data_IF_525874000342
#
_entry.id   IF_525874000342
#
_cell.length_a   1.000
_cell.length_b   1.000
_cell.length_c   1.000
_cell.angle_alpha   90.00
_cell.angle_beta   90.00
_cell.angle_gamma   90.00
#
_symmetry.space_group_name_H-M   'P 1'
#
loop_
_entity.id
_entity.type
_entity.pdbx_description
1 polymer ?
#
# COMPACT_ATOMS: atom_id res chain seq x y z
N UNK A 1 21.18 -12.02 -1.65
CA UNK A 1 20.62 -12.85 -0.40
C UNK A 1 20.27 -12.00 1.01
N UNK A 2 19.36 -12.12 1.32
CA UNK A 2 18.29 -11.29 2.20
C UNK A 2 19.57 -11.71 3.78
N UNK A 3 20.44 -11.08 4.41
CA UNK A 3 21.04 -10.80 5.53
C UNK A 3 20.30 -11.50 6.53
N UNK A 4 20.55 -13.19 7.36
CA UNK A 4 19.98 -13.81 8.42
C UNK A 4 19.28 -12.93 9.47
N UNK A 5 18.65 -12.92 9.84
CA UNK A 5 18.15 -12.00 10.73
C UNK A 5 18.24 -12.44 12.28
N UNK A 6 19.29 -12.61 13.04
CA UNK A 6 19.46 -13.15 14.37
C UNK A 6 18.40 -13.20 15.20
N UNK A 7 17.35 -14.05 15.28
CA UNK A 7 16.49 -14.66 16.38
C UNK A 7 17.16 -15.53 17.35
N UNK A 8 17.04 -14.75 18.59
CA UNK A 8 17.37 -15.49 19.57
C UNK A 8 16.03 -16.70 20.75
N UNK A 9 15.65 -16.19 21.34
CA UNK A 9 14.45 -17.07 22.16
C UNK A 9 13.38 -17.55 21.19
N UNK A 10 13.11 -18.83 21.68
CA UNK A 10 12.14 -19.76 21.20
C UNK A 10 11.48 -19.49 21.87
N UNK A 11 9.94 -19.19 21.73
CA UNK A 11 8.84 -19.18 22.60
C UNK A 11 7.93 -20.75 21.80
N UNK A 12 7.11 -21.31 22.92
CA UNK A 12 6.30 -22.34 22.85
C UNK A 12 5.14 -22.36 23.10
N UNK A 13 4.20 -22.56 22.35
CA UNK A 13 2.44 -22.37 22.93
C UNK A 13 2.38 -24.15 22.88
N UNK A 14 0.81 -24.88 23.20
CA UNK A 14 0.38 -25.82 23.02
C UNK A 14 0.27 -26.11 21.33
N UNK A 15 0.05 -25.24 20.55
CA UNK A 15 -0.52 -25.29 19.06
C UNK A 15 0.96 -24.87 17.97
N UNK A 16 2.15 -23.47 18.66
CA UNK A 16 2.91 -23.43 17.72
C UNK A 16 4.37 -23.45 18.42
N UNK A 17 5.47 -23.24 17.64
CA UNK A 17 7.06 -22.78 18.02
C UNK A 17 7.24 -21.34 17.56
N UNK A 18 7.68 -20.43 17.96
CA UNK A 18 8.12 -19.29 16.89
C UNK A 18 9.27 -18.86 17.61
N UNK A 19 10.60 -18.03 17.01
CA UNK A 19 11.82 -17.50 17.19
C UNK A 19 11.41 -15.89 17.36
N UNK A 20 11.95 -15.14 18.46
CA UNK A 20 11.56 -13.83 18.64
C UNK A 20 13.41 -13.26 19.07
N UNK A 21 13.39 -11.80 18.65
CA UNK A 21 14.73 -11.03 19.79
C UNK A 21 14.34 -11.14 21.34
N UNK A 22 15.82 -11.52 22.04
CA UNK A 22 15.89 -11.68 23.07
C UNK A 22 15.40 -10.47 23.79
N UNK A 23 15.35 -9.28 22.97
CA UNK A 23 14.87 -8.07 23.67
C UNK A 23 13.66 -7.75 23.55
N UNK A 24 12.75 -8.34 23.09
CA UNK A 24 11.19 -8.46 23.21
C UNK A 24 10.97 -9.16 24.41
N UNK A 25 9.67 -8.93 25.39
CA UNK A 25 9.63 -9.35 26.33
C UNK A 25 7.92 -10.15 26.39
N UNK A 26 7.76 -11.76 27.21
CA UNK A 26 6.59 -11.58 27.24
C UNK A 26 6.32 -11.33 28.08
N UNK A 27 4.49 -10.77 28.11
CA UNK A 27 3.97 -10.03 29.05
C UNK A 27 2.69 -11.24 29.50
N UNK A 28 1.97 -10.69 30.22
CA UNK A 28 1.01 -11.77 31.35
C UNK A 28 -0.10 -11.52 30.80
N UNK A 29 -1.01 -12.46 29.82
CA UNK A 29 -2.46 -12.16 29.34
C UNK A 29 -3.18 -12.87 29.62
N UNK A 30 -4.46 -12.66 30.19
CA UNK A 30 -5.80 -13.49 30.51
C UNK A 30 -6.07 -13.90 28.87
N UNK A 31 -6.09 -12.96 27.91
CA UNK A 31 -6.87 -13.25 26.33
C UNK A 31 -5.69 -13.32 25.63
N UNK A 32 -4.55 -14.17 25.77
CA UNK A 32 -3.68 -14.52 24.59
C UNK A 32 -3.01 -16.03 25.04
N UNK A 33 -2.61 -16.76 24.02
CA UNK A 33 -2.02 -17.83 24.15
C UNK A 33 -0.16 -17.57 24.71
N UNK A 34 -0.26 -16.91 23.68
CA UNK A 34 0.94 -15.93 24.28
C UNK A 34 1.48 -14.60 23.78
N UNK A 35 1.65 -13.45 24.36
CA UNK A 35 1.94 -11.96 24.04
C UNK A 35 3.34 -11.69 24.20
N UNK A 36 3.60 -11.00 23.26
CA UNK A 36 5.39 -10.48 23.45
C UNK A 36 5.45 -8.73 22.61
N UNK A 37 5.94 -8.23 23.76
CA UNK A 37 6.17 -6.70 23.43
C UNK A 37 7.49 -6.75 22.75
N UNK A 38 7.88 -5.55 22.31
CA UNK A 38 9.38 -5.09 21.79
C UNK A 38 9.78 -4.43 20.92
N UNK A 39 10.03 -3.17 20.89
CA UNK A 39 10.56 -2.24 19.57
C UNK A 39 9.44 -2.06 18.61
N UNK A 40 8.50 -1.60 19.60
CA UNK A 40 6.98 -1.21 19.11
C UNK A 40 5.99 -2.11 18.51
N UNK A 41 6.27 -2.84 18.97
CA UNK A 41 5.77 -3.94 17.92
C UNK A 41 5.13 -5.07 19.15
N UNK A 42 4.16 -5.51 18.90
CA UNK A 42 3.07 -6.30 19.70
C UNK A 42 2.81 -7.87 18.75
N UNK A 43 3.43 -8.96 19.09
CA UNK A 43 3.12 -10.07 18.66
C UNK A 43 1.81 -11.28 19.73
N UNK A 44 1.06 -11.28 19.05
CA UNK A 44 -0.25 -11.82 20.32
C UNK A 44 -0.64 -13.13 19.40
N UNK A 45 -0.73 -14.40 20.17
CA UNK A 45 -1.04 -15.69 19.67
C UNK A 45 -2.22 -15.75 19.89
N UNK A 46 -3.35 -16.47 19.77
CA UNK A 46 -4.75 -17.12 19.81
C UNK A 46 -4.41 -18.57 19.13
N UNK A 47 -5.15 -19.84 19.95
CA UNK A 47 -5.71 -20.69 19.65
C UNK A 47 -7.36 -20.98 20.44
N UNK A 48 -7.93 -21.22 18.78
CA UNK A 48 -9.30 -21.90 19.19
C UNK A 48 -9.65 -23.18 19.00
N UNK A 49 -10.72 -24.13 19.15
CA UNK A 49 -11.01 -25.20 19.02
C UNK A 49 -11.84 -24.90 17.61
N UNK A 50 -11.16 -25.55 16.51
CA UNK A 50 -11.69 -25.05 15.03
C UNK A 50 -11.50 -26.44 14.16
N UNK A 51 -12.69 -27.15 13.64
CA UNK A 51 -12.59 -28.13 12.80
C UNK A 51 -12.68 -27.91 11.11
N UNK A 52 -12.77 -26.37 11.08
CA UNK A 52 -12.97 -25.32 9.27
C UNK A 52 -11.59 -25.90 8.75
N UNK A 53 -11.97 -25.44 7.46
CA UNK A 53 -10.56 -25.88 6.14
C UNK A 53 -9.74 -23.69 6.40
N UNK A 54 -8.72 -23.94 5.60
CA UNK A 54 -7.97 -22.74 6.17
C UNK A 54 -9.02 -21.66 5.07
N UNK A 55 -9.31 -21.92 3.91
CA UNK A 55 -10.23 -21.59 3.37
C UNK A 55 -11.60 -20.86 4.09
N UNK A 56 -11.98 -21.39 4.59
CA UNK A 56 -13.46 -21.21 5.36
C UNK A 56 -13.30 -20.11 6.61
N UNK A 57 -11.79 -20.83 6.99
CA UNK A 57 -11.37 -19.56 8.73
C UNK A 57 -10.65 -18.20 7.98
N UNK A 58 -9.96 -18.23 6.76
CA UNK A 58 -9.49 -16.86 6.24
C UNK A 58 -10.73 -15.80 5.44
N UNK A 59 -11.80 -16.91 5.01
CA UNK A 59 -13.24 -15.81 4.35
C UNK A 59 -13.29 -15.18 5.76
N UNK A 60 -13.78 -16.35 6.64
CA UNK A 60 -14.16 -15.56 8.29
C UNK A 60 -13.37 -14.45 8.45
N UNK A 61 -11.82 -14.18 8.57
CA UNK A 61 -11.05 -13.54 8.75
C UNK A 61 -11.79 -12.19 8.16
N UNK A 62 -11.16 -12.53 6.72
CA UNK A 62 -11.49 -11.35 5.72
C UNK A 62 -13.13 -10.47 5.70
N UNK A 63 -14.14 -11.41 6.32
CA UNK A 63 -15.68 -11.07 6.73
C UNK A 63 -15.63 -9.90 7.64
N UNK A 64 -14.82 -9.98 8.28
CA UNK A 64 -14.84 -9.61 10.05
C UNK A 64 -13.61 -8.26 10.29
N UNK A 65 -12.92 -8.49 9.26
CA UNK A 65 -11.58 -7.52 9.47
C UNK A 65 -11.81 -5.95 9.50
N UNK A 66 -12.34 -5.96 7.84
CA UNK A 66 -12.66 -4.05 8.05
C UNK A 66 -13.56 -3.66 8.79
N UNK A 67 -14.62 -4.43 9.12
CA UNK A 67 -15.51 -4.31 10.36
C UNK A 67 -15.19 -3.84 11.54
N UNK A 68 -13.76 -4.32 12.27
CA UNK A 68 -13.58 -3.94 13.32
C UNK A 68 -12.89 -3.09 13.63
N UNK A 69 -12.47 -2.29 12.78
CA UNK A 69 -11.98 -0.74 12.94
C UNK A 69 -12.28 -0.36 11.45
N UNK A 70 -13.54 1.57 11.96
CA UNK A 70 -13.69 1.93 10.95
C UNK A 70 -12.09 2.76 10.12
N UNK A 71 -12.44 2.28 8.59
CA UNK A 71 -11.39 2.52 7.69
C UNK A 71 -9.85 1.52 7.82
N UNK A 72 -10.57 0.64 8.26
CA UNK A 72 -9.07 -0.17 8.09
C UNK A 72 -9.15 -0.74 6.80
N UNK A 73 -7.88 -0.75 5.96
CA UNK A 73 -7.34 -0.70 4.98
C UNK A 73 -6.56 -2.39 4.24
N UNK A 74 -7.40 -3.42 3.90
CA UNK A 74 -6.74 -4.67 3.86
C UNK A 74 -5.86 -4.67 2.75
N UNK A 75 -4.66 -5.22 3.06
CA UNK A 75 -3.26 -4.48 2.10
C UNK A 75 -3.18 -5.40 1.20
N UNK A 76 -3.04 -7.00 1.78
CA UNK A 76 -2.57 -7.80 1.03
C UNK A 76 -2.65 -9.59 2.04
N UNK A 77 -2.97 -10.67 0.59
CA UNK A 77 -3.57 -11.72 1.49
C UNK A 77 -2.65 -12.98 0.84
N UNK A 78 -1.81 -13.68 0.93
CA UNK A 78 -1.41 -14.59 0.21
C UNK A 78 -0.98 -15.94 1.55
N UNK A 79 -0.53 -17.20 0.74
CA UNK A 79 -0.54 -18.45 1.11
C UNK A 79 0.89 -18.35 1.82
N UNK A 80 0.58 -19.17 3.16
CA UNK A 80 1.80 -19.30 3.61
C UNK A 80 2.35 -20.72 4.42
N UNK A 81 3.63 -21.24 3.80
CA UNK A 81 4.15 -22.23 3.88
C UNK A 81 4.75 -22.32 5.14
N UNK A 82 5.59 -21.51 5.49
CA UNK A 82 6.72 -21.59 6.49
C UNK A 82 6.16 -22.59 8.09
N UNK A 83 4.78 -21.83 8.19
CA UNK A 83 4.09 -23.08 9.17
C UNK A 83 3.90 -24.16 9.28
N UNK A 84 3.98 -24.99 8.12
CA UNK A 84 3.93 -26.57 8.08
C UNK A 84 2.59 -27.12 8.66
N UNK A 85 1.75 -26.06 7.66
CA UNK A 85 0.53 -26.00 8.03
C UNK A 85 -0.35 -25.02 7.28
N UNK A 86 -1.67 -25.75 6.65
CA UNK A 86 -2.10 -24.51 5.99
C UNK A 86 -2.63 -23.22 6.40
N UNK A 87 -2.23 -22.49 5.81
CA UNK A 87 -1.62 -21.26 6.39
C UNK A 87 -2.09 -20.23 5.37
N UNK A 88 -2.48 -19.00 6.07
CA UNK A 88 -2.85 -17.63 4.98
C UNK A 88 -2.10 -16.31 5.88
N UNK A 89 -1.19 -15.65 5.35
CA UNK A 89 -0.85 -14.42 5.34
C UNK A 89 -1.44 -13.27 5.00
N UNK A 90 -2.49 -12.55 6.21
CA UNK A 90 -3.56 -10.95 5.55
C UNK A 90 -2.49 -10.05 6.34
N UNK A 91 -2.41 -8.75 5.43
CA UNK A 91 -1.67 -7.62 6.18
C UNK A 91 -2.97 -6.60 5.84
N UNK A 92 -2.63 -5.68 6.46
CA UNK A 92 -3.75 -4.65 6.96
C UNK A 92 -3.39 -3.45 7.51
N UNK A 93 -3.41 -2.61 7.57
CA UNK A 93 -3.37 -1.35 7.90
C UNK A 93 -4.60 -0.83 8.46
N UNK A 94 -4.84 -0.38 10.17
CA UNK A 94 -5.78 0.13 10.87
C UNK A 94 -5.90 1.76 11.39
N UNK A 95 -6.58 2.47 11.28
CA UNK A 95 -6.59 3.82 12.13
C UNK A 95 -6.26 3.78 13.63
N UNK A 96 -5.51 4.85 14.02
CA UNK A 96 -5.35 4.47 15.53
C UNK A 96 -5.24 6.10 16.04
N UNK A 97 -5.46 6.44 17.02
CA UNK A 97 -5.25 7.95 17.40
C UNK A 97 -3.86 8.59 17.38
N UNK A 98 -2.70 7.50 17.61
CA UNK A 98 -1.51 7.90 18.09
C UNK A 98 -0.53 7.80 16.66
N UNK A 99 -1.82 7.70 15.03
CA UNK A 99 -0.84 7.11 13.77
C UNK A 99 -1.27 5.94 13.30
N UNK A 100 -1.58 5.80 12.31
CA UNK A 100 -1.96 3.89 11.70
C UNK A 100 -0.82 2.89 11.96
N UNK A 101 -1.33 1.70 12.33
CA UNK A 101 -0.76 0.76 12.93
C UNK A 101 -1.04 -0.84 11.36
N UNK A 102 0.27 -0.35 11.37
CA UNK A 102 0.46 -1.85 10.41
C UNK A 102 0.46 -3.06 11.33
N UNK A 103 -0.67 -4.00 10.39
CA UNK A 103 -0.50 -5.71 11.10
C UNK A 103 -0.04 -6.73 10.25
N UNK A 104 0.26 -7.44 10.29
CA UNK A 104 0.05 -8.68 9.82
C UNK A 104 -0.05 -9.87 10.80
N UNK A 105 -1.39 -10.68 10.43
CA UNK A 105 -2.29 -11.37 10.67
C UNK A 105 -2.11 -13.07 10.27
N UNK A 106 -1.06 -13.66 9.88
CA UNK A 106 -0.88 -15.22 10.25
C UNK A 106 -1.64 -16.12 10.82
N UNK A 107 -3.11 -16.86 10.23
CA UNK A 107 -3.87 -17.54 10.60
C UNK A 107 -3.41 -18.82 10.04
N UNK A 108 -2.79 -19.71 10.76
CA UNK A 108 -2.95 -21.74 10.12
C UNK A 108 -4.33 -22.22 11.05
N UNK A 109 -4.38 -22.94 10.53
CA UNK A 109 -5.30 -24.71 11.04
C UNK A 109 -4.75 -25.52 11.63
N UNK A 110 -4.81 -26.35 12.15
CA UNK A 110 -4.21 -27.81 12.82
C UNK A 110 -5.02 -28.83 12.59
N UNK A 111 -6.67 -28.78 11.69
CA UNK A 111 -7.56 -30.02 11.26
C UNK A 111 -8.34 -29.94 13.09
N UNK A 112 -7.85 -29.19 14.24
CA UNK A 112 -8.88 -29.14 14.99
C UNK A 112 -8.30 -27.82 16.16
N UNK A 113 -7.85 -27.32 15.23
CA UNK A 113 -7.61 -25.50 16.23
C UNK A 113 -6.80 -24.72 15.03
N UNK A 114 -7.74 -23.29 14.92
CA UNK A 114 -7.66 -21.84 14.06
C UNK A 114 -6.35 -21.63 14.90
N UNK A 115 -5.60 -20.81 14.74
CA UNK A 115 -4.44 -20.07 15.48
C UNK A 115 -4.16 -19.16 14.26
N UNK A 116 -4.58 -17.92 15.20
CA UNK A 116 -4.69 -16.63 14.63
C UNK A 116 -3.08 -15.96 15.68
N UNK A 117 -1.84 -15.51 15.22
CA UNK A 117 -1.00 -14.72 15.10
C UNK A 117 -0.99 -13.41 14.19
N UNK A 118 -0.59 -12.68 14.92
CA UNK A 118 -1.38 -11.03 14.80
C UNK A 118 0.53 -10.25 15.65
N UNK A 119 0.74 -9.68 14.39
CA UNK A 119 2.10 -9.08 14.31
C UNK A 119 1.84 -7.26 14.08
N UNK A 120 1.18 -6.23 15.47
CA UNK A 120 1.09 -5.26 15.10
C UNK A 120 2.62 -4.02 15.10
N UNK A 121 2.79 -3.02 14.80
CA UNK A 121 3.52 -1.80 14.78
C UNK A 121 3.15 -0.59 14.05
N UNK A 122 3.50 0.29 14.75
CA UNK A 122 3.39 1.60 14.15
C UNK A 122 3.82 1.77 12.47
N UNK A 123 3.10 2.45 11.56
CA UNK A 123 3.38 2.74 10.28
C UNK A 123 4.45 2.81 9.61
N UNK A 124 4.78 3.97 10.70
CA UNK A 124 6.11 4.81 10.31
C UNK A 124 7.23 4.08 10.26
N UNK A 125 6.91 2.70 10.92
CA UNK A 125 8.16 1.48 11.66
C UNK A 125 7.75 0.66 10.77
N UNK A 126 7.04 0.18 9.60
CA UNK A 126 6.85 -0.50 8.74
C UNK A 126 8.19 -1.09 7.94
N UNK A 127 8.68 -0.21 7.73
CA UNK A 127 9.74 -0.50 6.65
C UNK A 127 10.89 -1.01 7.43
N UNK A 128 11.28 -0.35 8.75
CA UNK A 128 12.85 -0.54 9.10
C UNK A 128 12.40 -2.17 9.95
N UNK A 129 11.22 -2.60 10.23
CA UNK A 129 11.00 -3.49 11.07
C UNK A 129 10.81 -4.68 10.35
N UNK A 130 10.41 -4.19 8.89
CA UNK A 130 9.82 -5.63 7.89
C UNK A 130 10.42 -6.87 7.66
N UNK A 131 11.97 -6.70 8.04
CA UNK A 131 12.77 -8.06 7.59
C UNK A 131 12.89 -8.78 8.90
N UNK A 132 12.43 -8.02 10.21
CA UNK A 132 12.25 -8.42 11.60
C UNK A 132 11.19 -9.50 11.73
N UNK A 133 10.30 -9.16 11.38
CA UNK A 133 8.89 -8.99 10.98
C UNK A 133 8.67 -10.58 10.62
N UNK A 134 9.11 -10.58 9.17
CA UNK A 134 8.70 -11.46 8.60
C UNK A 134 9.79 -12.95 9.10
N UNK A 135 11.66 -12.21 9.38
CA UNK A 135 11.89 -13.30 10.28
C UNK A 135 11.14 -14.28 11.17
N UNK A 136 10.61 -13.49 12.33
CA UNK A 136 9.60 -13.93 13.17
C UNK A 136 8.26 -14.98 12.48
N UNK A 137 7.31 -14.21 11.59
CA UNK A 137 6.71 -15.05 11.14
C UNK A 137 7.12 -16.43 9.93
N UNK A 138 8.18 -16.63 9.49
CA UNK A 138 8.92 -17.66 8.94
C UNK A 138 9.55 -18.33 9.85
N UNK A 139 10.04 -17.80 10.97
CA UNK A 139 10.12 -19.28 12.27
C UNK A 139 9.34 -19.56 12.96
N UNK A 140 7.72 -19.41 12.49
CA UNK A 140 6.21 -20.26 13.07
C UNK A 140 5.94 -21.40 12.53
N UNK A 141 6.36 -22.05 13.82
CA UNK A 141 5.96 -24.24 13.23
C UNK A 141 5.12 -24.35 14.00
N UNK A 142 3.81 -25.24 13.54
CA UNK A 142 3.01 -25.92 14.03
C UNK A 142 3.60 -27.16 15.04
N UNK A 143 3.13 -27.39 16.04
CA UNK A 143 3.86 -27.71 17.38
C UNK A 143 3.22 -29.54 16.64
N UNK A 144 1.96 -29.69 16.04
CA UNK A 144 1.78 -31.20 15.65
C UNK A 144 1.98 -31.22 14.36
N UNK A 145 2.19 -32.63 13.49
CA UNK A 145 2.29 -32.56 11.92
C UNK A 145 0.64 -32.33 11.86
N UNK A 146 0.28 -31.74 10.69
CA UNK A 146 -0.88 -31.52 10.22
C UNK A 146 -0.25 -31.76 8.92
N UNK A 147 -1.62 -32.66 8.71
CA UNK A 147 -2.04 -33.32 7.25
C UNK A 147 -1.98 -31.91 6.04
N UNK A 148 -1.05 -31.65 5.24
CA UNK A 148 -1.66 -30.69 4.08
C UNK A 148 -2.17 -31.55 2.95
N UNK A 149 -3.37 -31.30 2.85
CA UNK A 149 -4.27 -31.21 1.58
C UNK A 149 -3.96 -29.79 1.01
N UNK A 150 -3.37 -30.37 -0.62
CA UNK A 150 -3.04 -29.14 -1.25
C UNK A 150 -4.49 -28.73 -1.91
N UNK A 151 -4.38 -27.51 -1.61
CA UNK A 151 -5.64 -26.34 -1.78
C UNK A 151 -6.32 -26.05 -3.24
N UNK A 152 -6.29 -26.69 -3.88
CA UNK A 152 -6.22 -26.17 -5.43
C UNK A 152 -7.00 -25.08 -5.96
N UNK A 153 -7.96 -24.60 -5.26
CA UNK A 153 -8.42 -23.13 -5.22
C UNK A 153 -8.66 -22.69 -3.92
N UNK A 154 -8.55 -21.05 -4.18
CA UNK A 154 -8.39 -20.31 -3.62
C UNK A 154 -9.38 -19.22 -3.03
N UNK A 155 -9.63 -19.07 -1.87
CA UNK A 155 -11.31 -18.50 -1.48
C UNK A 155 -11.05 -17.04 -2.39
N UNK A 156 -12.27 -16.84 -2.33
CA UNK A 156 -12.61 -14.93 -3.34
C UNK A 156 -12.21 -14.29 -1.94
N UNK A 157 -11.68 -12.85 -2.82
CA UNK A 157 -11.12 -11.86 -1.59
C UNK A 157 -12.57 -11.39 -1.87
N UNK A 158 -12.37 -10.08 -0.87
CA UNK A 158 -13.28 -9.09 -0.61
C UNK A 158 -12.43 -7.91 -1.82
N UNK A 159 -13.81 -7.22 -2.08
CA UNK A 159 -13.66 -6.11 -3.02
C UNK A 159 -12.47 -5.17 -2.15
N UNK A 160 -12.10 -4.25 -2.67
CA UNK A 160 -11.12 -3.50 -1.96
C UNK A 160 -11.80 -2.14 -1.73
N UNK A 161 -11.54 -1.37 -0.46
CA UNK A 161 -12.31 -0.52 -0.07
C UNK A 161 -12.59 0.76 -0.90
N UNK A 162 -13.42 1.94 -1.32
CA UNK A 162 -13.13 2.60 -1.73
C UNK A 162 -12.45 3.67 -1.45
N UNK A 163 -11.29 3.89 -2.39
CA UNK A 163 -10.19 5.01 -1.71
C UNK A 163 -10.99 6.37 -0.86
N UNK A 164 -10.65 6.73 -0.24
CA UNK A 164 -11.17 7.89 0.84
C UNK A 164 -10.72 9.20 -0.21
N UNK A 165 -11.60 9.73 -0.33
CA UNK A 165 -11.86 11.56 -0.89
C UNK A 165 -11.01 12.44 -0.58
N UNK A 166 -10.87 12.86 -0.98
CA UNK A 166 -9.92 14.27 -0.44
C UNK A 166 -10.68 15.31 -0.59
N UNK A 167 -11.07 15.68 0.82
CA UNK A 167 -11.81 16.90 1.34
C UNK A 167 -11.46 18.24 1.50
N UNK A 168 -11.86 18.90 0.51
CA UNK A 168 -11.06 20.55 0.58
C UNK A 168 -11.53 21.12 -0.34
N UNK A 169 -11.26 22.75 -0.43
CA UNK A 169 -11.50 23.75 -1.56
C UNK A 169 -11.08 23.02 -2.87
N UNK A 170 -12.18 22.73 -3.60
CA UNK A 170 -11.57 22.35 -5.51
C UNK A 170 -11.23 23.94 -6.19
N UNK A 171 -9.99 24.05 -6.63
CA UNK A 171 -9.20 24.98 -7.02
C UNK A 171 -8.64 25.02 -8.83
N UNK A 172 -9.41 25.42 -9.51
CA UNK A 172 -8.30 25.31 -10.84
C UNK A 172 -6.72 25.63 -10.28
N UNK A 173 -6.13 25.08 -11.76
CA UNK A 173 -4.76 24.88 -11.65
C UNK A 173 -4.14 26.27 -11.18
N UNK A 174 -4.96 27.14 -12.08
CA UNK A 174 -4.27 28.19 -12.23
C UNK A 174 -4.08 28.89 -10.72
N UNK A 175 -5.41 28.89 -10.02
CA UNK A 175 -5.65 29.11 -8.26
C UNK A 175 -4.58 29.09 -7.18
N UNK A 176 -4.33 27.12 -8.02
CA UNK A 176 -2.99 26.01 -7.11
C UNK A 176 -1.94 26.37 -7.51
N UNK A 177 -1.78 27.52 -8.17
CA UNK A 177 -0.58 27.67 -8.61
C UNK A 177 -0.17 29.29 -8.24
N UNK A 178 -1.22 29.99 -8.03
CA UNK A 178 -0.98 31.19 -7.05
C UNK A 178 -1.23 31.35 -5.70
N UNK A 179 -2.04 30.16 -4.89
CA UNK A 179 -1.85 29.76 -4.02
C UNK A 179 -0.45 29.53 -3.22
N UNK A 180 0.42 28.87 -4.17
CA UNK A 180 1.46 28.07 -4.03
C UNK A 180 2.90 29.36 -3.82
N UNK A 181 2.36 30.52 -4.75
CA UNK A 181 3.17 31.50 -5.13
C UNK A 181 3.20 32.32 -3.57
N UNK A 182 2.27 32.17 -2.67
CA UNK A 182 2.07 32.76 -1.24
C UNK A 182 2.80 32.32 -0.21
N UNK A 183 3.56 31.15 -0.65
CA UNK A 183 4.19 30.43 0.49
C UNK A 183 5.52 30.83 0.61
N UNK A 184 5.74 31.91 2.13
CA UNK A 184 7.09 32.48 2.52
C UNK A 184 7.78 33.51 1.69
N UNK A 185 6.54 33.88 0.65
CA UNK A 185 7.04 35.13 -0.09
C UNK A 185 6.26 36.44 0.43
N UNK A 186 6.45 37.78 0.13
CA UNK A 186 5.98 38.85 0.21
C UNK A 186 5.40 39.22 -0.79
N UNK A 187 3.53 38.64 -0.95
CA UNK A 187 2.95 38.61 -2.11
C UNK A 187 2.65 40.01 -2.67
N UNK A 188 2.65 39.94 -3.89
CA UNK A 188 1.28 41.16 -4.38
C UNK A 188 0.23 40.90 -4.63
N UNK A 189 -0.29 42.17 -3.68
CA UNK A 189 -2.18 42.58 -3.74
C UNK A 189 -2.40 42.53 -5.26
N UNK A 190 -1.79 42.77 -6.46
CA UNK A 190 -2.30 42.48 -7.58
C UNK A 190 -2.99 41.46 -7.80
N UNK A 191 -1.94 39.94 -7.33
CA UNK A 191 -2.74 38.48 -7.52
C UNK A 191 -4.21 38.53 -7.53
N UNK A 192 -5.00 39.11 -5.93
CA UNK A 192 -5.85 39.14 -5.76
C UNK A 192 -7.23 39.47 -6.65
N UNK A 193 -6.65 40.40 -7.65
CA UNK A 193 -7.46 40.81 -8.27
C UNK A 193 -7.86 39.69 -10.41
N UNK A 194 -6.84 39.24 -10.24
CA UNK A 194 -6.94 38.27 -10.95
C UNK A 194 -8.03 37.17 -10.77
N UNK A 195 -8.17 36.06 -11.76
CA UNK A 195 -9.51 34.88 -11.63
C UNK A 195 -9.01 34.16 -10.55
N UNK A 196 -7.92 34.07 -11.12
CA UNK A 196 -7.39 33.11 -9.51
C UNK A 196 -7.43 33.45 -8.18
N UNK A 197 -6.81 34.20 -7.76
CA UNK A 197 -6.89 35.31 -6.49
C UNK A 197 -8.09 35.61 -6.50
N UNK A 198 -9.21 35.52 -7.09
CA UNK A 198 -10.70 35.84 -7.05
C UNK A 198 -11.39 34.01 -6.19
N UNK A 199 -10.86 33.39 -7.06
CA UNK A 199 -11.12 31.96 -6.69
C UNK A 199 -10.71 31.55 -5.12
N UNK A 200 -9.43 32.02 -4.79
CA UNK A 200 -8.62 31.71 -3.62
C UNK A 200 -9.58 32.18 -2.21
N UNK A 201 -9.97 33.83 -2.96
CA UNK A 201 -10.95 34.46 -1.62
C UNK A 201 -12.38 33.57 -1.57
N UNK A 202 -13.02 33.10 -2.29
CA UNK A 202 -14.27 32.73 -2.49
C UNK A 202 -13.90 31.28 -1.91
N UNK A 203 -12.94 30.79 -1.97
CA UNK A 203 -12.94 29.18 -1.43
C UNK A 203 -12.22 29.50 0.07
N UNK A 204 -12.08 30.78 0.63
CA UNK A 204 -12.10 31.27 2.01
C UNK A 204 -10.41 31.33 2.63
N UNK A 205 -9.20 30.49 1.58
CA UNK A 205 -8.16 30.56 1.78
C UNK A 205 -7.57 31.64 1.79
N UNK A 206 -8.32 32.99 1.01
CA UNK A 206 -7.77 34.29 1.45
C UNK A 206 -8.24 35.20 1.81
N UNK A 207 -8.50 36.01 2.52
CA UNK A 207 -9.02 37.31 3.17
C UNK A 207 -9.54 38.34 2.13
N UNK A 208 -10.40 39.30 1.68
CA UNK A 208 -10.72 39.97 0.89
C UNK A 208 -9.48 41.12 1.07
N UNK A 209 -8.41 41.29 2.10
CA UNK A 209 -7.89 42.34 2.46
C UNK A 209 -6.35 41.49 2.05
N UNK A 210 -6.07 40.43 1.74
CA UNK A 210 -5.00 39.75 1.37
C UNK A 210 -4.45 39.09 2.90
N UNK A 211 -5.06 39.89 3.90
CA UNK A 211 -4.86 38.34 4.85
C UNK A 211 -5.08 36.50 4.90
N UNK A 212 -3.82 36.24 5.30
CA UNK A 212 -3.91 34.58 5.29
C UNK A 212 -4.37 33.81 6.66
N UNK A 213 -5.21 33.46 6.92
CA UNK A 213 -6.08 32.66 7.81
C UNK A 213 -4.98 31.49 8.21
N UNK A 214 -5.29 31.24 9.46
CA UNK A 214 -3.96 30.07 10.16
C UNK A 214 -3.74 28.77 9.66
N UNK A 215 -5.15 28.46 9.25
CA UNK A 215 -5.07 27.30 8.44
C UNK A 215 -4.55 27.29 6.94
N UNK A 216 -4.71 28.06 6.47
CA UNK A 216 -4.25 28.33 5.29
C UNK A 216 -2.41 28.85 5.61
N UNK A 217 -1.91 29.23 6.36
CA UNK A 217 -0.86 29.38 6.41
C UNK A 217 0.22 28.23 6.88
N UNK A 218 -0.75 27.23 7.70
CA UNK A 218 -0.20 25.36 7.79
C UNK A 218 -0.39 25.24 6.44
N UNK A 219 -1.66 24.98 5.98
CA UNK A 219 -1.50 24.84 4.55
C UNK A 219 -0.18 24.79 3.48
N UNK A 220 0.23 26.24 3.74
CA UNK A 220 1.28 26.49 3.20
C UNK A 220 2.99 26.37 3.64
N UNK A 221 3.37 25.82 5.00
CA UNK A 221 4.30 25.50 5.42
C UNK A 221 5.12 24.70 4.59
N UNK A 222 4.69 23.64 3.89
CA UNK A 222 5.17 22.77 3.28
C UNK A 222 5.98 23.12 1.99
N UNK A 223 5.05 24.38 1.34
CA UNK A 223 5.57 24.76 0.22
C UNK A 223 6.32 25.97 -0.02
N UNK A 224 7.14 26.10 1.39
CA UNK A 224 8.47 26.98 1.52
C UNK A 224 9.57 26.91 1.31
N UNK A 225 9.91 27.29 0.21
CA UNK A 225 11.40 27.28 -0.45
C UNK A 225 11.17 26.10 -1.40
N UNK A 226 12.24 25.29 -2.22
CA UNK A 226 12.38 24.68 -3.15
C UNK A 226 11.52 22.74 -3.19
N UNK A 227 10.98 22.89 -1.77
CA UNK A 227 10.45 21.53 -1.96
C UNK A 227 9.70 21.06 -2.92
N UNK A 228 10.17 19.93 -2.88
CA UNK A 228 9.59 19.11 -4.31
C UNK A 228 8.71 18.01 -3.65
N UNK A 229 7.47 18.00 -4.40
CA UNK A 229 6.50 16.62 -3.95
C UNK A 229 7.15 15.47 -4.25
N UNK A 230 6.54 14.29 -3.23
CA UNK A 230 6.08 12.83 -4.13
C UNK A 230 4.92 13.24 -4.95
N UNK A 231 5.09 12.59 -6.20
CA UNK A 231 3.70 12.63 -7.11
C UNK A 231 3.55 11.05 -7.94
N UNK A 232 2.82 11.17 -7.44
CA UNK A 232 1.68 9.82 -7.85
C UNK A 232 0.86 10.08 -9.37
N UNK A 233 1.57 10.08 -10.35
CA UNK A 233 0.54 10.13 -11.96
C UNK A 233 0.31 8.69 -12.31
N UNK A 234 -1.33 8.67 -12.52
CA UNK A 234 -1.81 7.50 -13.16
C UNK A 234 -2.65 7.86 -14.32
N UNK A 235 -2.13 6.88 -15.28
CA UNK A 235 -3.01 6.65 -16.49
C UNK A 235 -3.86 5.87 -16.59
N UNK A 236 -4.98 5.88 -16.40
CA UNK A 236 -6.23 5.28 -16.60
C UNK A 236 -6.44 4.63 -17.87
N UNK A 237 -7.61 2.95 -17.89
CA UNK A 237 -7.48 2.42 -19.13
C UNK A 237 -8.24 3.22 -20.31
N UNK A 238 -9.38 4.13 -19.32
CA UNK A 238 -9.77 5.27 -20.57
C UNK A 238 -9.11 6.09 -21.12
N UNK A 239 -7.59 6.66 -20.55
CA UNK A 239 -7.20 7.07 -21.25
C UNK A 239 -7.55 9.01 -20.59
N UNK A 240 -7.86 8.60 -19.44
CA UNK A 240 -7.80 9.58 -18.33
C UNK A 240 -6.45 9.33 -17.73
N UNK A 241 -6.00 10.81 -17.03
CA UNK A 241 -5.23 11.13 -16.49
C UNK A 241 -5.74 11.98 -14.78
N UNK A 242 -4.46 11.49 -14.25
CA UNK A 242 -4.59 11.79 -12.57
C UNK A 242 -3.38 11.75 -11.81
N UNK A 243 -3.67 12.95 -11.27
CA UNK A 243 -2.41 13.41 -10.63
C UNK A 243 -2.32 13.70 -8.88
N UNK A 244 -1.78 12.87 -8.12
CA UNK A 244 -1.37 13.40 -6.83
C UNK A 244 0.02 13.59 -6.88
N UNK A 245 -0.32 15.03 -5.83
CA UNK A 245 1.41 15.69 -4.73
C UNK A 245 0.84 15.89 -3.82
N UNK A 246 2.31 15.27 -2.62
CA UNK A 246 2.21 15.50 -1.19
C UNK A 246 3.53 16.04 -1.10
N UNK A 247 3.54 17.28 -0.46
CA UNK A 247 4.31 17.71 0.46
C UNK A 247 4.41 17.61 1.64
N UNK A 248 5.14 16.50 2.36
CA UNK A 248 4.37 16.08 3.58
C UNK A 248 2.93 16.21 4.17
N UNK A 249 2.64 17.15 4.40
CA UNK A 249 1.08 17.23 5.14
C UNK A 249 0.21 17.94 3.71
N UNK A 250 1.09 18.65 2.87
CA UNK A 250 0.23 19.54 1.89
C UNK A 250 -0.26 18.40 0.51
N UNK A 251 -1.39 18.13 0.50
CA UNK A 251 -1.71 17.73 -0.98
C UNK A 251 -2.52 18.04 -1.67
N UNK A 252 -2.30 17.69 -2.78
CA UNK A 252 -2.98 18.61 -3.92
C UNK A 252 -3.41 16.81 -4.55
N UNK A 253 -4.60 17.48 -5.44
CA UNK A 253 -5.27 15.76 -5.71
C UNK A 253 -6.62 16.45 -6.71
N UNK A 254 -6.30 15.75 -7.95
CA UNK A 254 -7.02 15.69 -8.93
C UNK A 254 -6.78 15.87 -10.58
N UNK A 255 -7.34 16.33 -11.32
CA UNK A 255 -6.97 16.59 -12.80
C UNK A 255 -7.16 18.29 -12.98
N UNK A 256 -6.74 19.00 -14.21
CA UNK A 256 -7.04 20.22 -14.90
C UNK A 256 -8.17 20.15 -15.34
N UNK A 257 -9.49 18.95 -15.96
CA UNK A 257 -10.24 19.26 -16.34
C UNK A 257 -11.29 19.10 -15.24
N UNK A 258 -11.05 18.12 -13.98
CA UNK A 258 -12.20 18.22 -13.09
C UNK A 258 -11.55 19.55 -11.35
N UNK A 259 -10.84 19.77 -11.38
CA UNK A 259 -10.50 20.71 -10.64
C UNK A 259 -10.07 20.00 -9.65
N UNK A 260 -8.87 21.07 -9.00
CA UNK A 260 -7.99 19.89 -7.97
C UNK A 260 -7.89 20.49 -6.72
N UNK A 261 -8.41 19.42 -5.97
CA UNK A 261 -8.53 19.67 -4.35
C UNK A 261 -7.44 19.46 -3.73
N UNK A 262 -7.29 20.99 -2.44
CA UNK A 262 -5.99 21.04 -1.87
C UNK A 262 -6.65 21.16 -0.12
N UNK A 263 -5.71 19.71 0.57
CA UNK A 263 -5.65 19.73 1.69
C UNK A 263 -4.64 19.80 2.62
N UNK A 264 -5.09 19.13 3.99
CA UNK A 264 -3.94 19.30 4.98
C UNK A 264 -3.55 17.57 5.66
N UNK A 265 -3.36 16.93 5.48
CA UNK A 265 -3.16 15.86 5.94
C UNK A 265 -2.42 14.79 6.61
N UNK A 266 -2.11 14.22 7.24
CA UNK A 266 -1.26 13.73 7.71
C UNK A 266 -0.65 12.85 7.33
N UNK A 267 0.75 12.79 7.37
CA UNK A 267 1.58 11.57 6.55
C UNK A 267 0.81 10.25 6.17
N UNK A 268 0.50 9.62 6.98
CA UNK A 268 -0.75 8.12 6.93
C UNK A 268 -1.68 8.32 6.28
N UNK A 269 -2.45 9.25 6.32
CA UNK A 269 -3.33 9.61 5.77
C UNK A 269 -3.33 10.03 3.88
N UNK A 270 -2.26 10.13 3.97
CA UNK A 270 -1.59 10.70 2.31
C UNK A 270 -0.94 9.65 1.82
N UNK A 271 -0.77 8.45 2.71
CA UNK A 271 -0.25 6.96 2.08
C UNK A 271 -1.68 6.16 1.87
N UNK A 272 -2.69 6.26 2.90
CA UNK A 272 -4.08 5.61 2.53
C UNK A 272 -4.64 6.20 1.34
N UNK A 273 -4.89 7.33 0.95
CA UNK A 273 -5.53 7.62 0.04
C UNK A 273 -4.41 7.51 -1.01
N UNK A 274 -3.15 7.67 -1.43
CA UNK A 274 -1.95 6.65 -2.07
C UNK A 274 -2.42 5.56 -2.34
N UNK A 275 -2.32 4.62 -1.79
CA UNK A 275 -3.08 2.98 -1.72
C UNK A 275 -4.51 2.84 -2.29
N UNK A 276 -5.59 3.28 -1.80
CA UNK A 276 -6.66 3.70 -2.64
C UNK A 276 -6.88 4.20 -4.23
N UNK A 277 -6.08 4.89 -4.67
CA UNK A 277 -5.66 5.50 -5.44
C UNK A 277 -5.22 4.48 -6.45
N UNK A 278 -4.23 3.72 -5.89
CA UNK A 278 -3.41 2.31 -6.68
C UNK A 278 -4.37 1.17 -6.92
N UNK A 279 -5.23 1.09 -5.99
CA UNK A 279 -6.61 0.23 -5.70
C UNK A 279 -5.33 -0.86 -4.94
N UNK A 280 -5.09 -0.82 -4.18
CA UNK A 280 -4.63 -1.42 -3.00
C UNK A 280 -5.45 -2.19 -2.38
N UNK A 281 -5.24 -3.37 -2.46
CA UNK A 281 -6.48 -4.12 -2.21
C UNK A 281 -6.34 -5.74 -1.80
N UNK A 282 -6.60 -6.34 -1.16
CA UNK A 282 -6.36 -8.22 -1.06
C UNK A 282 -6.32 -8.72 -2.69
N UNK A 283 -5.65 -9.21 -3.18
CA UNK A 283 -5.32 -9.95 -4.32
C UNK A 283 -4.47 -11.01 -4.23
N UNK A 284 -4.74 -12.58 -4.52
CA UNK A 284 -4.14 -13.69 -5.23
C UNK A 284 -2.53 -13.29 -5.60
N UNK A 285 -1.42 -12.86 -5.60
CA UNK A 285 -0.16 -12.90 -5.84
C UNK A 285 0.64 -14.11 -6.44
N UNK A 286 0.59 -14.48 -7.72
CA UNK A 286 1.07 -15.43 -8.38
C UNK A 286 2.41 -14.98 -9.65
N UNK A 287 3.29 -15.65 -9.29
CA UNK A 287 4.68 -14.82 -10.61
C UNK A 287 4.34 -15.09 -11.80
N UNK A 288 4.29 -14.37 -12.29
CA UNK A 288 4.83 -14.91 -14.14
C UNK A 288 6.05 -15.58 -13.86
N UNK A 289 5.71 -16.68 -14.76
CA UNK A 289 7.16 -17.43 -15.37
C UNK A 289 7.98 -16.67 -16.34
N UNK A 290 7.63 -15.67 -16.99
CA UNK A 290 8.14 -14.68 -17.98
C UNK A 290 8.45 -12.93 -17.40
N UNK A 291 9.54 -13.47 -16.82
CA UNK A 291 10.27 -12.44 -15.84
C UNK A 291 10.56 -10.60 -16.67
N UNK A 292 10.77 -10.86 -17.66
CA UNK A 292 11.12 -9.87 -18.63
C UNK A 292 10.60 -9.57 -19.91
N UNK A 293 10.39 -8.85 -20.70
CA UNK A 293 9.88 -8.22 -22.25
C UNK A 293 10.48 -7.64 -22.79
N UNK A 294 10.34 -7.57 -23.91
CA UNK A 294 11.14 -6.51 -24.91
C UNK A 294 10.43 -5.31 -25.16
N UNK A 295 11.06 -4.69 -24.77
CA UNK A 295 11.03 -2.96 -24.29
C UNK A 295 10.43 -2.45 -25.21
N UNK A 296 10.86 -2.24 -26.22
CA UNK A 296 9.81 -1.82 -27.35
C UNK A 296 8.63 -2.25 -27.21
N UNK A 297 7.83 -3.21 -26.89
CA UNK A 297 6.33 -4.06 -26.68
C UNK A 297 5.92 -3.48 -25.40
N UNK A 298 6.66 -3.93 -24.38
CA UNK A 298 6.39 -3.02 -22.99
C UNK A 298 5.92 -1.72 -22.97
N UNK A 299 7.18 -0.81 -23.78
CA UNK A 299 6.81 0.48 -23.75
C UNK A 299 5.64 0.95 -24.47
N UNK A 300 5.36 -0.06 -25.75
CA UNK A 300 4.00 0.63 -26.11
C UNK A 300 2.62 0.18 -25.15
N UNK A 301 2.57 -0.50 -24.89
CA UNK A 301 1.38 -1.12 -23.85
C UNK A 301 1.61 0.22 -23.01
N UNK A 302 2.41 0.51 -22.29
CA UNK A 302 2.55 1.31 -21.17
C UNK A 302 2.24 2.79 -21.63
N UNK A 303 2.43 3.11 -22.99
CA UNK A 303 1.89 4.31 -23.76
C UNK A 303 -0.11 4.34 -23.38
N UNK A 304 -0.23 2.70 -23.66
CA UNK A 304 -1.74 2.60 -23.89
C UNK A 304 -2.12 3.16 -25.15
N UNK A 305 -3.57 3.37 -24.92
CA UNK A 305 -4.38 3.17 -26.48
C UNK A 305 -4.95 2.03 -26.76
N UNK A 306 -5.90 2.81 -28.28
CA UNK A 306 -6.12 0.98 -29.16
C UNK A 306 -5.35 0.26 -30.24
N UNK A 307 -4.29 1.30 -30.08
CA UNK A 307 -3.39 0.12 -30.78
C UNK A 307 -2.21 -0.73 -29.87
N UNK A 308 -2.55 -0.35 -28.69
CA UNK A 308 -1.48 -1.18 -27.65
C UNK A 308 -1.23 -2.37 -28.48
N UNK A 309 -0.08 -2.91 -28.55
CA UNK A 309 0.16 -4.20 -29.33
C UNK A 309 0.13 -5.68 -27.67
N UNK A 310 -0.84 -6.57 -29.00
CA UNK A 310 -1.04 -8.04 -28.48
C UNK A 310 0.49 -8.58 -27.77
N UNK A 311 0.25 -9.40 -27.07
CA UNK A 311 1.18 -10.42 -26.76
C UNK A 311 1.66 -11.11 -27.75
N UNK A 312 2.76 -11.92 -28.03
CA UNK A 312 3.23 -12.84 -28.55
C UNK A 312 3.02 -14.39 -28.81
N UNK A 313 2.20 -14.92 -29.50
CA UNK A 313 1.49 -16.12 -29.17
C UNK A 313 2.64 -16.75 -28.32
N UNK A 314 4.45 -17.05 -28.62
CA UNK A 314 4.97 -18.14 -27.88
C UNK A 314 5.00 -17.44 -26.49
N UNK A 315 5.04 -16.28 -26.55
CA UNK A 315 4.49 -15.94 -24.63
C UNK A 315 3.34 -16.36 -24.18
N UNK A 316 2.76 -16.25 -24.87
CA UNK A 316 0.94 -16.40 -24.58
C UNK A 316 1.16 -17.88 -24.33
N UNK A 317 1.53 -18.80 -24.48
CA UNK A 317 1.59 -20.35 -24.53
C UNK A 317 2.41 -20.31 -23.14
N UNK A 318 3.56 -20.56 -23.08
CA UNK A 318 4.44 -20.33 -22.03
C UNK A 318 4.12 -19.91 -20.94
N UNK A 319 3.28 -18.87 -20.75
CA UNK A 319 2.78 -17.89 -19.75
C UNK A 319 1.42 -17.09 -19.98
N UNK A 320 0.35 -18.33 -19.48
CA UNK A 320 -0.95 -17.81 -19.30
C UNK A 320 -1.17 -16.87 -18.51
N UNK A 321 -0.64 -16.86 -17.69
CA UNK A 321 -0.87 -15.62 -16.23
C UNK A 321 -0.32 -14.23 -17.03
N UNK A 322 0.59 -14.14 -17.52
CA UNK A 322 0.85 -12.59 -18.04
C UNK A 322 0.26 -12.74 -19.10
N UNK A 323 -0.52 -13.72 -19.99
CA UNK A 323 -1.32 -13.43 -20.94
C UNK A 323 -2.89 -12.54 -20.26
N UNK A 324 -3.36 -13.47 -19.81
CA UNK A 324 -4.43 -13.17 -18.82
C UNK A 324 -4.35 -11.27 -18.43
N UNK A 325 -3.38 -10.93 -17.38
CA UNK A 325 -2.25 -9.67 -16.97
C UNK A 325 -2.21 -8.68 -18.31
N UNK A 326 -1.66 -9.33 -19.57
CA UNK A 326 -1.92 -8.46 -20.40
C UNK A 326 -2.82 -7.81 -21.30
N UNK A 327 -3.70 -9.05 -20.91
CA UNK A 327 -5.28 -8.52 -22.33
C UNK A 327 -5.93 -7.89 -21.33
N UNK A 328 -6.09 -7.66 -19.83
CA UNK A 328 -7.20 -6.79 -19.41
C UNK A 328 -6.54 -5.41 -19.20
N UNK A 329 -7.56 -4.43 -19.12
CA UNK A 329 -7.52 -2.86 -19.38
C UNK A 329 -6.29 -2.74 -17.81
N UNK A 330 -5.13 -1.71 -18.37
CA UNK A 330 -3.75 -1.26 -17.62
C UNK A 330 -4.35 0.08 -16.76
N UNK A 331 -4.22 0.15 -15.58
CA UNK A 331 -3.53 1.55 -14.79
C UNK A 331 -2.37 1.66 -14.98
N UNK A 332 -1.73 2.04 -15.36
CA UNK A 332 -0.28 2.39 -15.48
C UNK A 332 0.00 3.64 -14.22
N UNK A 333 0.69 3.72 -13.13
CA UNK A 333 0.91 4.76 -11.89
C UNK A 333 2.61 4.85 -11.98
N UNK A 334 3.33 6.23 -11.88
CA UNK A 334 4.33 6.22 -11.62
C UNK A 334 4.49 7.04 -10.74
N UNK A 335 5.29 6.63 -9.45
CA UNK A 335 5.48 7.31 -8.23
C UNK A 335 6.62 7.83 -8.71
N UNK A 336 6.87 9.28 -8.25
CA UNK A 336 7.90 9.72 -8.29
C UNK A 336 8.42 10.37 -7.07
N UNK A 337 9.64 10.46 -6.44
CA UNK A 337 10.19 10.91 -5.33
C UNK A 337 11.18 12.15 -5.68
N UNK A 338 11.45 12.91 -4.54
CA UNK A 338 12.13 13.87 -4.49
C UNK A 338 13.60 13.71 -4.26
N UNK A 339 14.48 13.86 -5.71
CA UNK A 339 15.47 14.12 -5.30
C UNK A 339 16.17 12.48 -6.59
N UNK A 340 14.90 11.45 -6.41
CA UNK A 340 14.96 10.33 -7.58
C UNK A 340 15.00 10.42 -8.99
N UNK A 341 15.66 10.08 -9.76
CA UNK A 341 15.32 10.45 -11.28
C UNK A 341 14.62 9.75 -12.14
N UNK A 342 14.27 8.21 -11.71
CA UNK A 342 13.40 7.66 -12.24
C UNK A 342 12.10 7.39 -11.18
N UNK A 343 11.11 7.17 -11.68
CA UNK A 343 9.78 6.93 -10.97
C UNK A 343 9.72 5.22 -10.87
N UNK A 344 9.02 5.01 -9.49
CA UNK A 344 8.67 3.61 -9.66
C UNK A 344 7.84 3.62 -10.55
N UNK A 345 7.21 2.62 -11.56
CA UNK A 345 6.21 2.39 -12.42
C UNK A 345 5.75 0.86 -11.96
N UNK A 346 4.36 1.04 -11.88
CA UNK A 346 3.21 0.09 -10.86
C UNK A 346 2.33 -0.03 -12.18
N UNK A 347 2.09 -0.82 -12.53
CA UNK A 347 0.88 -1.63 -13.33
C UNK A 347 0.14 -2.55 -12.38
N UNK A 348 -1.58 -1.71 -12.85
CA UNK A 348 -2.47 -2.52 -11.80
C UNK A 348 -3.37 -2.84 -12.85
N UNK A 349 -3.97 -3.99 -13.10
CA UNK A 349 -4.46 -5.10 -14.04
C UNK A 349 -5.54 -5.67 -13.03
N UNK A 350 -7.11 -4.70 -13.73
CA UNK A 350 -8.06 -4.68 -13.13
C UNK A 350 -8.59 -6.72 -12.57
N UNK A 351 -8.91 -6.56 -11.52
CA UNK A 351 -9.08 -8.17 -11.25
C UNK A 351 -8.39 -9.16 -10.98
N UNK A 352 -7.21 -8.61 -10.99
CA UNK A 352 -5.67 -9.44 -11.66
C UNK A 352 -4.56 -9.40 -10.39
N UNK A 353 -4.64 -7.90 -10.30
CA UNK A 353 -3.75 -7.54 -9.20
C UNK A 353 -2.72 -6.86 -9.54
N UNK A 354 -1.39 -6.43 -9.60
CA UNK A 354 -0.15 -5.56 -9.92
C UNK A 354 1.16 -5.83 -10.41
N UNK A 355 1.54 -5.70 -11.24
CA UNK A 355 3.09 -5.56 -11.82
C UNK A 355 4.18 -4.68 -11.83
N UNK A 356 5.38 -4.61 -11.52
CA UNK A 356 6.40 -3.66 -11.18
C UNK A 356 7.25 -3.83 -12.66
N UNK A 357 7.29 -2.44 -13.34
CA UNK A 357 8.54 -2.21 -14.51
C UNK A 357 9.69 -1.92 -13.51
N UNK A 358 10.93 -2.59 -14.14
CA UNK A 358 11.78 -2.65 -13.75
C UNK A 358 12.84 -2.32 -14.73
N UNK A 359 14.31 -2.39 -14.38
CA UNK A 359 15.15 -1.42 -15.31
C UNK A 359 14.99 -2.76 -17.00
N UNK A 360 15.53 -1.36 -18.16
CA UNK A 360 15.40 -2.18 -19.46
C UNK A 360 17.41 -2.74 -19.42
N UNK A 361 17.83 -3.90 -20.11
CA UNK A 361 18.78 -4.82 -20.25
C UNK A 361 18.77 -5.37 -21.24
N UNK A 362 19.68 -4.78 -22.60
CA UNK A 362 20.05 -5.91 -23.71
C UNK A 362 18.68 -6.10 -24.99
N UNK A 363 17.79 -4.40 -24.56
CA UNK A 363 16.66 -4.47 -25.20
C UNK A 363 15.37 -5.32 -24.28
N UNK A 364 15.51 -5.77 -23.32
CA UNK A 364 14.84 -6.77 -22.45
C UNK A 364 14.48 -5.56 -21.31
N UNK A 365 12.70 -5.42 -20.80
CA UNK A 365 12.43 -4.51 -19.62
C UNK A 365 12.16 -6.04 -18.73
N UNK A 366 12.72 -5.75 -17.24
CA UNK A 366 11.84 -6.59 -16.26
C UNK A 366 10.36 -6.32 -15.95
N UNK A 367 9.75 -7.51 -15.87
CA UNK A 367 8.36 -7.25 -15.79
C UNK A 367 7.79 -7.95 -15.27
N UNK A 368 7.72 -8.06 -13.55
CA UNK A 368 7.05 -9.34 -12.63
C UNK A 368 5.93 -8.84 -12.05
N UNK A 369 5.19 -9.86 -11.53
CA UNK A 369 3.99 -9.57 -10.83
C UNK A 369 4.61 -8.89 -9.33
N UNK A 370 3.72 -8.04 -8.87
CA UNK A 370 3.96 -7.51 -7.89
C UNK A 370 3.00 -7.56 -5.99
N UNK A 371 3.35 -7.79 -5.42
CA UNK A 371 1.86 -8.18 -4.04
C UNK A 371 1.24 -6.78 -3.87
N UNK A 372 0.20 -6.72 -3.53
CA UNK A 372 -0.25 -5.36 -2.56
C UNK A 372 0.20 -4.78 -1.78
N UNK A 373 0.80 -5.61 -1.21
CA UNK A 373 1.20 -5.18 0.41
C UNK A 373 2.55 -4.86 -0.32
N UNK A 374 3.42 -5.11 -1.43
CA UNK A 374 5.09 -4.84 -1.84
C UNK A 374 4.64 -3.30 -2.13
N UNK A 375 3.58 -3.33 -3.10
CA UNK A 375 3.34 -1.59 -3.83
C UNK A 375 2.64 -1.05 -2.32
N UNK A 376 2.38 -1.44 -1.82
CA UNK A 376 1.89 -0.14 -0.14
C UNK A 376 2.97 -0.39 0.78
N UNK A 377 4.25 -0.72 0.65
CA UNK A 377 5.34 -0.53 1.28
C UNK A 377 6.53 0.75 0.42
N UNK A 378 6.21 0.08 -0.86
CA UNK A 378 6.64 1.37 -1.87
C UNK A 378 6.20 2.70 -1.76
N UNK A 379 4.61 2.69 -1.41
CA UNK A 379 4.21 3.76 -1.21
C UNK A 379 4.77 4.71 0.48
N UNK A 380 4.65 3.73 1.51
CA UNK A 380 4.95 4.02 3.16
C UNK A 380 6.58 4.21 2.75
N UNK A 381 7.66 3.54 1.94
CA UNK A 381 8.70 3.95 1.21
C UNK A 381 9.47 5.97 0.55
N UNK A 382 7.80 6.52 0.00
CA UNK A 382 7.88 7.45 -0.89
C UNK A 382 7.18 8.61 0.51
N UNK A 383 6.07 8.37 1.18
CA UNK A 383 5.61 9.63 1.75
C UNK A 383 6.01 9.35 3.06
N UNK A 384 6.38 8.41 3.90
CA UNK A 384 6.67 8.80 5.73
C UNK A 384 8.34 8.49 5.53
N UNK A 385 8.94 9.57 6.40
CA UNK A 385 10.14 9.51 6.74
C UNK A 385 10.68 8.64 7.07
N UNK A 386 12.01 8.46 6.75
CA UNK A 386 13.14 7.07 7.41
C UNK A 386 13.29 7.43 8.52
#
# INVERSE_FOLDING_TARGET
MAVPVPLGTEDRTARLTLRRPDRWRREDSSQADLRVTGDDIVLTVRSRPSDRAIGDENTGLLARLPGSVDGLLLVGCDTWTAAGAPARLVEYVRPDDEGDVAGAHLLFVTGRHRVDLTIERPLRRLLETDDLVFAVLESVRATEPVPVRPERDLEPLPDPAPAPALDGPRLSAAAVGTLGSLAGRRWNPTLLRTAAGRELIEAGLVGRLGTLPEATQTLLGPWQGDAQPVTLEQHLPDGGESRLQAWSETVVDGTDETGLVVASLTPDRVVALAAGRLGVGPAWTFPFRTGSLPAHLLGRKLAGGADAPDLPESLVEADPRLARFWAAPWTVSYLRRPGKPKPITIVHADELGFARVGKTEAGETVFVTDSPANVHRSLVRALLPA
#
